data_IF_142260339897
#
_entry.id   IF_142260339897
#
_cell.length_a   1.000
_cell.length_b   1.000
_cell.length_c   1.000
_cell.angle_alpha   90.00
_cell.angle_beta   90.00
_cell.angle_gamma   90.00
#
_symmetry.space_group_name_H-M   'P 1'
#
loop_
_entity.id
_entity.type
_entity.pdbx_description
1 polymer ?
#
# COMPACT_ATOMS: atom_id res chain seq x y z
N UNK A 1 38.94 -13.95 41.46
CA UNK A 1 38.71 -13.06 39.98
C UNK A 1 38.18 -14.59 39.28
N UNK A 2 36.88 -14.32 38.49
CA UNK A 2 36.37 -14.45 37.58
C UNK A 2 34.97 -13.60 37.11
N UNK A 3 34.84 -12.77 36.10
CA UNK A 3 33.96 -12.42 35.58
C UNK A 3 32.61 -12.91 34.79
N UNK A 4 32.15 -13.48 34.70
CA UNK A 4 30.74 -13.72 34.03
C UNK A 4 29.46 -12.79 33.81
N UNK A 5 29.50 -12.31 32.23
CA UNK A 5 28.85 -11.80 32.11
C UNK A 5 27.25 -11.32 32.33
N UNK A 6 26.48 -10.24 32.54
CA UNK A 6 25.37 -9.83 32.26
C UNK A 6 24.92 -9.90 30.71
N UNK A 7 23.91 -10.64 31.20
CA UNK A 7 22.86 -10.44 29.52
C UNK A 7 22.69 -9.70 28.95
N UNK A 8 22.83 -9.40 27.71
CA UNK A 8 22.56 -8.64 26.83
C UNK A 8 21.27 -8.69 26.44
N UNK A 9 20.66 -7.87 26.72
CA UNK A 9 18.98 -8.09 26.53
C UNK A 9 18.85 -7.01 25.46
N UNK A 10 19.60 -7.18 24.60
CA UNK A 10 19.38 -5.96 23.45
C UNK A 10 18.13 -6.06 22.61
N UNK A 11 17.00 -5.39 23.40
CA UNK A 11 15.64 -5.20 22.40
C UNK A 11 15.90 -3.97 21.03
N UNK A 12 15.91 -4.33 20.15
CA UNK A 12 15.62 -4.37 19.18
C UNK A 12 14.62 -2.79 18.97
N UNK A 13 14.90 -1.61 19.54
CA UNK A 13 14.09 -0.62 19.31
C UNK A 13 14.68 -0.11 18.07
N UNK A 14 13.78 -0.05 17.17
CA UNK A 14 13.76 0.81 16.19
C UNK A 14 13.29 2.09 16.63
N UNK A 15 14.16 2.97 16.13
CA UNK A 15 13.61 4.66 16.38
C UNK A 15 12.18 4.72 15.92
N UNK A 16 11.09 5.18 16.75
CA UNK A 16 9.75 5.75 15.72
C UNK A 16 10.37 6.14 14.33
N UNK A 17 9.84 5.97 13.67
CA UNK A 17 9.80 6.31 12.29
C UNK A 17 9.09 7.58 12.21
N UNK A 18 9.98 8.81 12.49
CA UNK A 18 9.06 9.96 12.24
C UNK A 18 8.70 10.27 11.20
N UNK A 19 7.16 10.35 10.82
CA UNK A 19 6.72 10.59 9.51
C UNK A 19 6.69 12.14 9.60
N UNK A 20 7.64 12.79 8.85
CA UNK A 20 7.00 14.16 8.07
C UNK A 20 6.40 14.30 7.25
N UNK A 21 5.29 14.94 7.41
CA UNK A 21 3.85 14.98 6.50
C UNK A 21 3.97 16.35 6.19
N UNK A 22 4.08 15.81 4.63
CA UNK A 22 4.33 17.03 3.95
C UNK A 22 2.89 17.61 2.84
N UNK A 23 2.51 16.77 2.40
CA UNK A 23 0.95 17.15 2.05
C UNK A 23 0.18 17.81 2.61
N UNK A 24 -0.79 18.93 2.04
CA UNK A 24 -1.12 19.45 2.87
C UNK A 24 -3.00 18.54 2.72
N UNK A 25 -3.13 18.21 3.97
CA UNK A 25 -4.44 17.41 3.84
C UNK A 25 -5.45 18.09 4.32
N UNK A 26 -5.17 19.38 4.75
CA UNK A 26 -7.16 20.21 4.27
C UNK A 26 -7.17 20.09 3.05
N UNK A 27 -6.94 19.84 1.81
CA UNK A 27 -7.24 19.63 0.75
C UNK A 27 -8.07 18.22 0.44
N UNK A 28 -8.03 17.46 1.41
CA UNK A 28 -9.32 16.81 1.61
C UNK A 28 -10.22 17.48 2.01
N UNK A 29 -11.26 17.62 1.53
CA UNK A 29 -12.62 18.00 1.91
C UNK A 29 -13.35 17.50 3.08
N UNK A 30 -13.22 16.51 3.47
CA UNK A 30 -13.44 16.03 4.57
C UNK A 30 -12.59 15.76 5.43
N UNK A 31 -12.72 15.93 6.78
CA UNK A 31 -12.05 15.42 8.17
C UNK A 31 -12.07 13.99 8.40
N UNK A 32 -13.43 13.40 7.92
CA UNK A 32 -13.19 11.69 8.35
C UNK A 32 -11.74 11.41 7.10
N UNK A 33 -11.95 11.75 5.62
CA UNK A 33 -11.17 11.40 4.53
C UNK A 33 -10.00 11.59 4.86
N UNK A 34 -9.55 12.74 5.21
CA UNK A 34 -8.45 13.24 5.95
C UNK A 34 -7.99 12.59 6.80
N UNK A 35 -8.31 11.90 7.61
CA UNK A 35 -8.03 11.24 8.96
C UNK A 35 -7.83 9.78 8.52
N UNK A 36 -8.56 9.58 7.45
CA UNK A 36 -8.48 7.83 6.76
C UNK A 36 -7.26 7.95 5.94
N UNK A 37 -6.52 9.15 5.13
CA UNK A 37 -5.98 9.06 4.48
C UNK A 37 -4.40 9.17 5.59
N UNK A 38 -4.43 9.74 6.49
CA UNK A 38 -3.64 9.33 7.36
C UNK A 38 -2.93 8.35 8.12
N UNK A 39 -4.59 7.75 8.43
CA UNK A 39 -3.98 6.30 8.50
C UNK A 39 -3.46 5.12 7.88
N UNK A 40 -4.01 4.94 6.86
CA UNK A 40 -3.35 4.91 5.49
C UNK A 40 -2.48 4.76 5.20
N UNK A 41 -1.40 5.88 5.20
CA UNK A 41 -0.05 6.08 4.69
C UNK A 41 0.70 5.04 6.23
N UNK A 42 0.21 5.35 6.97
CA UNK A 42 1.13 4.92 8.13
C UNK A 42 0.79 3.40 8.15
N UNK A 43 0.09 3.02 7.85
CA UNK A 43 -0.58 1.26 7.73
C UNK A 43 0.62 0.90 6.45
N UNK A 44 0.51 1.72 5.10
CA UNK A 44 1.10 1.39 4.26
C UNK A 44 2.31 1.17 3.98
N UNK A 45 3.37 2.10 4.68
CA UNK A 45 4.99 2.22 5.17
C UNK A 45 5.28 0.85 5.87
N UNK A 46 4.19 0.65 7.17
CA UNK A 46 4.85 -1.00 7.86
C UNK A 46 4.46 -1.75 7.21
N UNK A 47 3.44 -2.15 6.35
CA UNK A 47 2.84 -3.34 6.02
C UNK A 47 3.24 -4.03 4.34
N UNK A 48 3.49 -3.34 3.47
CA UNK A 48 3.91 -3.35 2.11
C UNK A 48 4.85 -4.38 1.74
N UNK A 49 5.69 -4.58 2.75
CA UNK A 49 7.36 -5.35 2.66
C UNK A 49 7.05 -6.59 2.87
N UNK A 50 5.71 -6.91 3.08
CA UNK A 50 5.73 -8.96 4.18
C UNK A 50 4.87 -9.54 2.86
N UNK A 51 3.87 -8.89 2.33
CA UNK A 51 3.12 -10.30 1.67
C UNK A 51 2.14 -9.45 0.60
N UNK A 52 2.13 -10.65 -0.56
CA UNK A 52 0.61 -10.20 -1.32
C UNK A 52 -0.34 -9.84 -0.80
N UNK A 53 -1.39 -10.79 0.00
CA UNK A 53 -2.41 -9.88 0.82
C UNK A 53 -2.38 -9.03 1.49
N UNK A 54 -1.24 -8.35 2.00
CA UNK A 54 -0.86 -6.91 2.82
C UNK A 54 -0.87 -5.86 1.14
N UNK A 55 -0.32 -6.30 0.20
CA UNK A 55 -0.13 -5.73 -0.92
C UNK A 55 -1.79 -5.62 -1.49
N UNK A 56 -2.58 -6.40 -1.35
CA UNK A 56 -4.03 -6.49 -1.78
C UNK A 56 -4.59 -5.24 -0.66
N UNK A 57 -4.52 -5.51 0.49
CA UNK A 57 -5.21 -4.71 1.85
C UNK A 57 -5.01 -3.06 1.54
N UNK A 58 -3.91 -3.09 1.69
CA UNK A 58 -3.00 -1.99 1.27
C UNK A 58 -3.52 -1.23 -0.24
N UNK A 59 -3.63 -2.13 -1.31
CA UNK A 59 -4.40 -1.30 -2.59
C UNK A 59 -5.97 -1.35 -2.32
N UNK A 60 -6.84 -1.84 -1.31
CA UNK A 60 -8.01 -1.73 -1.39
C UNK A 60 -8.47 -0.55 -0.48
N UNK A 61 -7.57 0.33 0.41
CA UNK A 61 -7.15 0.87 1.64
C UNK A 61 -7.21 2.20 0.69
N UNK A 62 -6.01 2.44 -0.41
CA UNK A 62 -5.82 3.21 -1.21
C UNK A 62 -7.23 3.38 -2.73
N UNK A 63 -7.69 2.36 -2.99
CA UNK A 63 -8.93 2.56 -3.99
C UNK A 63 -10.02 3.16 -3.06
N UNK A 64 -10.08 2.94 -1.91
CA UNK A 64 -11.04 3.07 -1.34
C UNK A 64 -11.08 4.85 -1.11
N UNK A 65 -10.03 5.57 -0.87
CA UNK A 65 -9.66 6.75 -0.41
C UNK A 65 -9.66 7.74 -2.19
N UNK A 66 -9.10 6.53 -3.01
CA UNK A 66 -9.75 7.59 -4.65
C UNK A 66 -11.23 7.22 -4.71
N UNK A 67 -11.46 6.65 -4.31
CA UNK A 67 -13.60 6.43 -4.28
C UNK A 67 -14.25 7.28 -3.97
N UNK A 68 -13.45 7.36 -2.67
CA UNK A 68 -14.73 9.10 -1.67
C UNK A 68 -14.18 9.81 -1.99
N UNK A 69 -12.41 10.31 -3.08
CA UNK A 69 -12.16 11.69 -3.08
C UNK A 69 -12.98 12.08 -4.53
N UNK A 70 -13.56 10.80 -4.96
CA UNK A 70 -13.91 11.32 -6.15
C UNK A 70 -15.40 11.62 -6.16
N UNK A 71 -16.24 10.84 -5.22
CA UNK A 71 -17.67 11.17 -4.47
C UNK A 71 -17.82 12.07 -4.23
N UNK A 72 -17.03 12.80 -3.41
CA UNK A 72 -17.15 13.93 -2.14
C UNK A 72 -16.59 15.49 -3.36
N UNK A 73 -15.78 15.29 -3.91
CA UNK A 73 -15.72 16.73 -4.88
C UNK A 73 -15.02 16.51 -6.16
N UNK A 74 -15.20 17.45 -6.96
CA UNK A 74 -14.98 17.75 -8.18
C UNK A 74 -13.70 17.43 -8.82
N UNK A 75 -12.75 17.87 -7.80
CA UNK A 75 -11.31 18.06 -7.62
C UNK A 75 -10.63 16.74 -6.78
N UNK A 76 -11.53 16.04 -6.66
CA UNK A 76 -11.23 14.72 -6.04
C UNK A 76 -9.74 13.85 -6.52
N UNK A 77 -10.28 13.73 -7.40
CA UNK A 77 -9.35 12.77 -8.37
C UNK A 77 -8.10 13.68 -8.18
N UNK A 78 -7.99 14.73 -8.60
CA UNK A 78 -6.36 15.58 -8.61
C UNK A 78 -6.14 15.90 -7.29
N UNK A 79 -7.10 15.81 -6.64
CA UNK A 79 -6.23 15.49 -4.71
C UNK A 79 -5.95 14.37 -4.45
N UNK A 80 -6.20 13.28 -4.80
CA UNK A 80 -5.45 11.92 -4.71
C UNK A 80 -4.41 11.87 -5.04
N UNK A 81 -4.27 11.93 -6.58
CA UNK A 81 -3.03 12.04 -7.39
C UNK A 81 -2.13 12.93 -6.89
N UNK A 82 -2.63 13.67 -6.27
CA UNK A 82 -1.37 14.87 -5.77
C UNK A 82 -1.08 14.16 -4.22
N UNK A 83 -1.86 13.95 -3.70
CA UNK A 83 -1.31 13.18 -2.27
C UNK A 83 -0.37 11.89 -2.73
N UNK A 84 -0.81 10.95 -3.92
CA UNK A 84 0.30 9.57 -4.33
C UNK A 84 1.32 10.69 -4.86
N UNK A 85 1.20 11.35 -5.63
CA UNK A 85 2.60 12.23 -5.45
C UNK A 85 3.18 12.67 -4.87
N UNK A 86 3.02 13.09 -3.86
CA UNK A 86 3.59 13.96 -2.77
C UNK A 86 4.84 12.89 -1.64
N UNK A 87 5.95 13.66 -1.39
CA UNK A 87 6.97 13.27 -0.78
C UNK A 87 6.58 12.13 0.58
N UNK A 88 5.11 12.05 0.82
CA UNK A 88 4.74 11.43 2.05
C UNK A 88 5.01 9.88 1.64
N UNK A 89 4.63 10.04 0.69
CA UNK A 89 5.22 8.35 0.25
C UNK A 89 6.46 8.06 -0.04
N UNK A 90 7.34 8.49 -0.65
CA UNK A 90 9.04 8.76 -0.29
C UNK A 90 9.01 7.86 -1.64
N UNK A 91 10.00 7.04 -0.91
CA UNK A 91 10.50 5.80 -2.38
C UNK A 91 9.53 4.70 -2.79
N UNK A 92 8.43 4.58 -1.60
CA UNK A 92 7.62 3.72 -1.82
C UNK A 92 6.20 4.30 -2.58
N UNK A 93 6.42 5.30 -3.09
CA UNK A 93 5.09 5.85 -4.31
C UNK A 93 5.10 4.75 -5.30
N UNK A 94 6.06 3.98 -6.04
CA UNK A 94 6.07 2.99 -6.82
C UNK A 94 5.08 1.91 -6.52
N UNK A 95 5.36 1.80 -5.16
CA UNK A 95 4.65 0.52 -4.29
C UNK A 95 2.92 1.02 -4.17
N UNK A 96 2.70 2.12 -4.01
CA UNK A 96 1.34 2.41 -3.86
C UNK A 96 0.56 2.33 -5.02
N UNK A 97 1.26 3.08 -6.27
CA UNK A 97 0.56 2.71 -7.38
C UNK A 97 0.54 0.92 -7.94
N UNK A 98 1.52 0.67 -7.95
CA UNK A 98 1.12 -1.21 -7.93
C UNK A 98 0.59 -1.93 -6.89
N UNK A 99 -0.01 -1.40 -5.54
CA UNK A 99 -0.74 -2.03 -4.69
C UNK A 99 -2.06 -1.50 -5.50
N UNK A 100 -2.32 -0.37 -6.07
CA UNK A 100 -3.57 -0.23 -6.80
C UNK A 100 -3.98 -0.93 -7.78
N UNK A 101 -3.09 -1.25 -8.37
CA UNK A 101 -2.64 -1.82 -9.88
C UNK A 101 -3.42 -3.57 -9.67
N UNK A 102 -2.59 -3.66 -8.90
CA UNK A 102 -2.45 -5.34 -8.53
C UNK A 102 -3.93 -5.52 -7.72
N UNK A 103 -4.53 -4.31 -7.01
CA UNK A 103 -5.67 -4.97 -6.34
C UNK A 103 -6.83 -4.92 -7.25
N UNK A 104 -6.88 -3.95 -8.09
CA UNK A 104 -7.84 -3.34 -9.43
C UNK A 104 -8.26 -4.46 -10.63
N UNK A 105 -6.76 -4.97 -10.63
CA UNK A 105 -6.67 -6.39 -11.52
C UNK A 105 -7.42 -8.02 -10.61
N UNK A 106 -6.87 -8.38 -9.43
CA UNK A 106 -7.29 -9.46 -8.83
C UNK A 106 -8.88 -9.65 -8.31
N UNK A 107 -9.04 -8.28 -8.20
CA UNK A 107 -10.86 -8.16 -7.56
C UNK A 107 -11.53 -8.25 -9.29
N UNK A 108 -11.12 -8.55 -9.80
CA UNK A 108 -11.61 -8.66 -11.46
C UNK A 108 -11.68 -10.23 -11.52
N UNK A 109 -10.47 -11.36 -10.96
CA UNK A 109 -10.57 -12.54 -11.43
C UNK A 109 -11.95 -13.17 -11.03
N UNK A 110 -11.80 -14.65 -11.41
CA UNK A 110 -13.06 -15.37 -10.81
C UNK A 110 -12.84 -15.77 -9.68
N UNK A 111 -13.58 -16.06 -8.60
CA UNK A 111 -12.61 -16.81 -7.16
C UNK A 111 -12.10 -17.96 -7.35
N UNK A 112 -12.52 -18.91 -8.45
CA UNK A 112 -10.97 -19.71 -8.73
C UNK A 112 -9.69 -19.42 -8.96
N UNK A 113 -9.44 -18.23 -9.93
CA UNK A 113 -8.00 -17.50 -10.14
C UNK A 113 -7.67 -16.83 -8.82
N UNK A 114 -8.64 -16.24 -8.17
CA UNK A 114 -7.97 -15.46 -6.97
C UNK A 114 -7.73 -16.45 -6.19
N UNK A 115 -7.94 -17.69 -5.79
CA UNK A 115 -7.78 -18.88 -4.93
C UNK A 115 -6.05 -18.83 -5.30
N UNK A 116 -6.36 -19.36 -6.78
CA UNK A 116 -4.69 -19.77 -7.30
C UNK A 116 -3.70 -18.99 -7.03
N UNK A 117 -3.57 -17.67 -7.59
CA UNK A 117 -2.99 -16.87 -7.31
C UNK A 117 -2.50 -16.22 -5.79
N UNK A 118 -3.32 -16.07 -5.09
CA UNK A 118 -2.79 -15.95 -3.19
C UNK A 118 -1.90 -17.72 -3.47
N UNK A 119 -2.18 -18.78 -3.57
CA UNK A 119 -1.30 -19.64 -3.03
C UNK A 119 -0.17 -19.68 -3.56
N UNK A 120 -0.43 -18.78 -4.69
CA UNK A 120 1.43 -18.95 -5.72
C UNK A 120 2.41 -17.89 -5.39
N UNK A 121 1.79 -16.64 -5.28
CA UNK A 121 2.58 -15.09 -5.25
C UNK A 121 2.76 -14.65 -3.79
N UNK A 122 2.36 -15.50 -2.63
CA UNK A 122 2.30 -14.79 -1.32
C UNK A 122 3.92 -14.10 -1.10
N UNK A 123 4.98 -15.03 -1.40
CA UNK A 123 6.30 -14.27 -1.41
C UNK A 123 6.86 -13.69 -2.54
N UNK A 124 6.56 -13.15 -3.70
CA UNK A 124 6.69 -12.80 -5.00
C UNK A 124 7.30 -11.27 -4.61
N UNK A 125 7.93 -10.36 -5.62
CA UNK A 125 8.18 -9.29 -5.67
C UNK A 125 7.28 -8.36 -5.62
N UNK A 126 7.34 -7.07 -5.65
CA UNK A 126 5.95 -6.20 -6.20
C UNK A 126 6.42 -6.34 -7.35
N UNK A 127 7.60 -5.62 -7.82
CA UNK A 127 7.73 -5.98 -9.31
C UNK A 127 6.93 -6.84 -10.26
N UNK A 128 7.77 -8.31 -9.41
CA UNK A 128 7.34 -9.68 -10.43
C UNK A 128 5.43 -9.66 -10.65
N UNK A 129 4.81 -9.22 -9.29
CA UNK A 129 3.10 -9.40 -9.40
C UNK A 129 3.09 -7.98 -10.25
N UNK A 130 3.34 -7.21 -10.24
CA UNK A 130 3.31 -5.85 -11.10
C UNK A 130 3.03 -6.55 -12.57
N UNK A 131 4.09 -7.27 -12.73
CA UNK A 131 4.27 -7.94 -14.37
C UNK A 131 3.04 -9.15 -14.86
N UNK A 132 3.05 -9.85 -13.36
CA UNK A 132 1.82 -10.76 -13.69
C UNK A 132 0.70 -9.76 -13.99
N UNK A 133 0.08 -9.34 -13.39
CA UNK A 133 -0.86 -8.42 -14.00
C UNK A 133 -0.96 -8.22 -15.33
N UNK A 134 0.01 -7.80 -16.22
CA UNK A 134 0.31 -7.58 -17.38
C UNK A 134 0.31 -8.33 -18.23
N UNK A 135 0.86 -9.66 -18.08
CA UNK A 135 0.88 -11.06 -19.04
C UNK A 135 -0.80 -11.71 -18.40
N UNK A 136 -1.00 -11.28 -17.62
CA UNK A 136 -2.55 -12.00 -17.42
C UNK A 136 -3.77 -11.49 -18.79
N UNK A 137 -3.75 -10.14 -18.83
CA UNK A 137 -4.23 -9.46 -19.70
C UNK A 137 -3.83 -10.19 -21.08
N UNK A 138 -2.97 -10.43 -21.15
CA UNK A 138 -2.40 -10.74 -22.71
C UNK A 138 -3.27 -12.67 -23.19
N UNK A 139 -2.52 -13.42 -22.34
CA UNK A 139 -2.90 -14.43 -22.14
C UNK A 139 -4.36 -14.84 -22.21
N UNK A 140 -5.66 -14.00 -21.55
CA UNK A 140 -6.89 -14.20 -21.79
C UNK A 140 -7.55 -13.45 -22.97
N UNK A 141 -6.72 -13.11 -24.04
CA UNK A 141 -7.52 -12.94 -25.31
C UNK A 141 -7.11 -13.68 -26.34
N UNK A 142 -6.36 -14.85 -25.75
CA UNK A 142 -6.14 -16.03 -27.04
C UNK A 142 -7.37 -17.42 -26.73
#
# INVERSE_FOLDING_TARGET
>A
MHKIASGDNTQNVYPPFVFTVRFDYSQFENPELQSKAKSTLNQFIGFVRQTFDGLLENGQALNSIYQDCITNSLKGKKVFDQWLASDDFGASRYIAKAAIEIYNWFTKLPKRLQRLVRANVQKWSVSALRQLTKVSHELVRN
#
